data_IF_310502137832
#
_entry.id   IF_310502137832
#
_cell.length_a   1.000
_cell.length_b   1.000
_cell.length_c   1.000
_cell.angle_alpha   90.00
_cell.angle_beta   90.00
_cell.angle_gamma   90.00
#
_symmetry.space_group_name_H-M   'P 1'
#
loop_
_entity.id
_entity.type
_entity.pdbx_description
1 polymer ?
#
# COMPACT_ATOMS: atom_id res chain seq x y z
N UNK A 1 72.82 -1.64 -3.46
CA UNK A 1 71.62 -1.44 -3.68
C UNK A 1 70.66 -2.46 -2.91
N UNK A 2 70.62 -2.01 -1.46
CA UNK A 2 69.98 -2.83 -0.40
C UNK A 2 68.32 -2.35 -0.58
N UNK A 3 67.34 -3.25 -0.81
CA UNK A 3 65.63 -2.83 -1.21
C UNK A 3 64.90 -3.36 -0.08
N UNK A 4 64.38 -2.15 1.31
CA UNK A 4 64.00 -2.88 2.47
C UNK A 4 62.00 -3.10 2.20
N UNK A 5 62.38 -4.26 2.90
CA UNK A 5 61.36 -4.93 2.96
C UNK A 5 59.94 -3.89 3.83
N UNK A 6 59.04 -3.58 3.29
CA UNK A 6 58.38 -3.00 4.39
C UNK A 6 56.96 -3.94 4.77
N UNK A 7 56.94 -4.28 6.05
CA UNK A 7 56.10 -5.46 6.22
C UNK A 7 54.82 -4.14 6.62
N UNK A 8 53.50 -3.99 5.97
CA UNK A 8 52.67 -3.73 6.57
C UNK A 8 52.02 -4.33 7.52
N UNK A 9 51.65 -4.31 9.36
CA UNK A 9 50.56 -5.09 10.42
C UNK A 9 49.34 -4.72 10.04
N UNK A 10 48.89 -5.94 9.12
CA UNK A 10 47.11 -5.87 9.44
C UNK A 10 46.88 -5.67 10.76
N UNK A 11 46.00 -4.64 11.37
CA UNK A 11 45.21 -4.68 12.77
C UNK A 11 44.12 -5.31 12.36
N UNK A 12 44.09 -6.45 12.47
CA UNK A 12 42.57 -7.03 12.88
C UNK A 12 41.93 -6.98 14.13
N UNK A 13 40.72 -6.06 14.13
CA UNK A 13 40.43 -5.42 15.21
C UNK A 13 39.08 -6.86 15.30
N UNK A 14 39.32 -7.31 16.37
CA UNK A 14 38.42 -8.43 16.60
C UNK A 14 37.41 -8.25 17.41
N UNK A 15 36.20 -7.33 17.43
CA UNK A 15 35.55 -7.09 18.24
C UNK A 15 33.99 -8.46 18.55
N UNK A 16 34.16 -8.55 19.98
CA UNK A 16 33.36 -9.84 20.21
C UNK A 16 31.71 -9.90 19.66
N UNK A 17 31.29 -10.85 19.34
CA UNK A 17 30.07 -11.68 19.93
C UNK A 17 29.40 -11.62 20.89
N UNK A 18 28.46 -10.13 20.97
CA UNK A 18 27.67 -10.18 21.83
C UNK A 18 26.07 -10.47 21.15
N UNK A 19 25.47 -11.90 21.34
CA UNK A 19 24.42 -11.93 21.42
C UNK A 19 23.77 -11.45 21.86
N UNK A 20 22.66 -10.55 20.76
CA UNK A 20 21.72 -9.86 21.33
C UNK A 20 20.29 -10.60 19.89
N UNK A 21 19.80 -11.54 19.81
CA UNK A 21 18.55 -11.91 19.42
C UNK A 21 17.55 -10.98 20.05
N UNK A 22 17.65 -9.50 19.33
CA UNK A 22 16.61 -8.40 19.48
C UNK A 22 16.30 -8.78 18.21
N UNK A 23 14.98 -8.89 17.65
CA UNK A 23 13.95 -8.29 16.55
C UNK A 23 14.59 -7.11 15.98
N UNK A 24 15.31 -7.01 14.89
CA UNK A 24 15.95 -5.96 14.16
C UNK A 24 15.35 -5.33 13.55
N UNK A 25 14.46 -4.30 14.45
CA UNK A 25 13.92 -3.03 14.10
C UNK A 25 14.95 -2.29 13.43
N UNK A 26 14.63 -1.66 11.97
CA UNK A 26 15.49 -1.12 11.34
C UNK A 26 15.87 0.14 12.25
N UNK A 27 17.23 0.67 12.16
CA UNK A 27 17.59 1.29 13.03
C UNK A 27 18.22 2.39 12.16
N UNK A 28 16.94 3.14 11.86
CA UNK A 28 17.06 4.46 10.66
C UNK A 28 18.48 5.32 11.05
N UNK A 29 19.16 5.08 9.85
CA UNK A 29 20.61 5.69 9.75
C UNK A 29 20.31 6.73 9.90
N UNK A 30 21.21 7.78 10.90
CA UNK A 30 21.16 9.47 10.87
C UNK A 30 20.67 9.94 9.98
N UNK A 31 19.11 10.42 9.93
CA UNK A 31 18.15 11.09 9.67
C UNK A 31 17.48 10.63 9.12
N UNK A 32 17.69 9.33 8.14
CA UNK A 32 17.01 8.60 6.76
C UNK A 32 15.93 8.01 7.18
N UNK A 33 14.77 8.14 6.85
CA UNK A 33 13.62 7.52 6.53
C UNK A 33 12.97 6.55 5.39
N UNK A 34 13.11 5.00 5.32
CA UNK A 34 12.84 4.34 4.38
C UNK A 34 11.02 4.28 4.69
N UNK A 35 10.62 5.40 3.57
CA UNK A 35 9.14 5.17 3.18
C UNK A 35 8.22 4.45 2.17
N UNK A 36 7.99 3.47 2.52
CA UNK A 36 7.20 2.32 1.26
C UNK A 36 5.44 2.70 1.28
N UNK A 37 4.88 2.53 0.27
CA UNK A 37 3.28 3.18 0.31
C UNK A 37 3.00 2.80 -1.97
N UNK A 38 2.08 2.24 -1.92
CA UNK A 38 1.21 2.06 -2.90
C UNK A 38 1.83 3.28 -4.18
N UNK A 39 2.02 3.39 -5.55
CA UNK A 39 1.74 4.57 -6.38
C UNK A 39 0.96 4.98 -6.28
N UNK A 40 1.12 6.71 -5.56
CA UNK A 40 0.17 7.55 -4.79
C UNK A 40 0.23 9.02 -5.47
N UNK A 41 -0.78 9.11 -5.89
CA UNK A 41 -0.38 10.87 -6.58
C UNK A 41 -0.50 11.77 -5.68
N UNK A 42 -1.41 12.32 -4.76
CA UNK A 42 0.06 13.07 -3.88
C UNK A 42 0.61 13.09 -3.48
N UNK A 43 1.28 11.91 -2.97
CA UNK A 43 2.84 12.06 -2.60
C UNK A 43 3.67 12.45 -4.00
N UNK A 44 3.24 12.40 -5.08
CA UNK A 44 4.07 12.38 -6.10
C UNK A 44 3.46 14.18 -6.51
N UNK A 45 2.64 14.43 -6.41
CA UNK A 45 2.36 16.09 -6.52
C UNK A 45 2.90 16.69 -4.99
N UNK A 46 3.20 15.96 -4.07
CA UNK A 46 4.41 16.82 -2.94
C UNK A 46 5.82 16.96 -3.03
N UNK A 47 6.31 16.15 -4.35
CA UNK A 47 7.22 16.12 -4.41
C UNK A 47 7.28 16.73 -5.48
N UNK A 48 5.90 16.80 -6.80
CA UNK A 48 6.75 17.76 -7.80
C UNK A 48 6.66 19.00 -7.70
N UNK A 49 5.75 19.62 -6.84
CA UNK A 49 5.80 20.92 -5.89
C UNK A 49 6.94 21.75 -4.90
N UNK A 50 7.75 20.50 -4.66
CA UNK A 50 9.01 21.12 -3.89
C UNK A 50 9.25 20.91 -2.73
N UNK A 51 7.50 20.28 -2.41
CA UNK A 51 6.93 20.72 -0.60
C UNK A 51 7.81 19.52 0.13
N UNK A 52 8.14 18.08 0.03
CA UNK A 52 8.91 17.24 0.05
C UNK A 52 10.14 17.90 0.78
N UNK A 53 10.98 18.34 -0.09
CA UNK A 53 12.06 19.12 -0.03
C UNK A 53 12.67 20.24 0.83
N UNK A 54 11.19 21.17 1.08
CA UNK A 54 10.88 21.87 2.10
C UNK A 54 11.05 21.29 3.71
N UNK A 55 10.33 20.34 3.25
CA UNK A 55 9.97 19.46 5.01
C UNK A 55 10.90 18.57 5.26
N UNK A 56 11.60 17.99 4.27
CA UNK A 56 13.07 17.30 4.70
C UNK A 56 14.07 18.45 5.12
N UNK A 57 13.94 19.71 4.42
CA UNK A 57 15.41 20.07 5.03
C UNK A 57 15.01 21.13 6.28
N UNK A 58 13.90 21.22 6.32
CA UNK A 58 13.52 21.97 7.98
C UNK A 58 13.63 20.73 8.88
N UNK A 59 12.97 19.68 8.39
CA UNK A 59 13.09 18.63 9.51
C UNK A 59 14.14 18.09 9.83
N UNK A 60 15.38 18.34 8.83
CA UNK A 60 16.73 17.68 8.88
C UNK A 60 16.71 16.07 9.02
N UNK A 61 15.72 15.59 7.67
CA UNK A 61 15.63 14.58 7.73
C UNK A 61 16.13 14.10 6.17
N UNK A 62 16.03 13.27 5.77
CA UNK A 62 15.49 12.64 4.46
C UNK A 62 14.71 11.29 4.02
N UNK A 63 13.77 11.36 3.32
CA UNK A 63 12.84 10.13 3.23
C UNK A 63 13.20 10.07 1.61
N UNK A 64 13.82 8.18 1.86
CA UNK A 64 13.86 7.03 1.24
C UNK A 64 12.45 7.08 0.36
N UNK A 65 11.64 7.10 -0.65
CA UNK A 65 10.36 6.68 -0.96
C UNK A 65 10.51 5.58 -2.38
N UNK A 66 9.81 4.55 -1.87
CA UNK A 66 9.56 3.17 -2.50
C UNK A 66 8.13 2.85 -2.88
N UNK A 67 7.62 2.84 -4.00
CA UNK A 67 6.25 1.97 -4.63
C UNK A 67 6.54 1.08 -4.92
N UNK A 68 5.37 0.24 -4.27
CA UNK A 68 5.22 -1.45 -3.99
C UNK A 68 3.65 -1.41 -3.87
N UNK A 69 2.99 -2.78 -4.09
CA UNK A 69 1.81 -3.16 -3.72
C UNK A 69 1.86 -4.27 -2.78
N UNK A 70 3.37 -4.37 -2.74
CA UNK A 70 3.47 -5.23 -1.09
C UNK A 70 4.16 -4.56 -0.12
N UNK A 71 3.71 -3.55 0.75
CA UNK A 71 3.92 -3.13 1.61
C UNK A 71 4.19 -3.84 2.87
N UNK A 72 3.16 -4.74 2.89
CA UNK A 72 3.22 -5.47 4.55
C UNK A 72 5.07 -6.56 4.14
N UNK A 73 5.03 -6.67 2.65
CA UNK A 73 6.29 -8.05 3.32
C UNK A 73 7.39 -6.85 3.32
N UNK A 74 7.45 -5.79 2.57
CA UNK A 74 8.63 -4.98 2.74
C UNK A 74 8.88 -4.58 4.13
N UNK A 75 7.86 -4.17 4.57
CA UNK A 75 7.74 -3.93 6.29
C UNK A 75 8.51 -5.19 7.20
N UNK A 76 7.57 -5.95 7.14
CA UNK A 76 8.33 -7.08 7.95
C UNK A 76 9.30 -7.71 7.58
N UNK A 77 9.60 -7.74 6.42
CA UNK A 77 11.24 -8.02 5.71
C UNK A 77 11.94 -7.00 6.53
N UNK A 78 12.02 -6.10 6.76
CA UNK A 78 13.14 -5.22 7.86
C UNK A 78 13.53 -3.82 6.47
N UNK A 79 12.69 -4.09 5.47
CA UNK A 79 13.38 -3.32 4.41
C UNK A 79 12.74 -1.80 4.51
N UNK A 80 11.52 -1.35 5.02
CA UNK A 80 11.29 -0.65 5.28
C UNK A 80 10.87 -0.11 6.90
N UNK A 81 10.74 1.54 6.83
CA UNK A 81 10.93 1.87 8.34
C UNK A 81 9.17 2.92 8.53
N UNK A 82 8.91 2.91 7.55
CA UNK A 82 7.17 3.42 7.57
C UNK A 82 6.62 2.55 6.28
N UNK A 83 5.41 2.28 6.47
CA UNK A 83 4.53 2.25 5.72
C UNK A 83 2.92 2.29 5.86
N UNK A 84 2.38 2.68 4.50
CA UNK A 84 1.05 2.90 4.46
C UNK A 84 0.44 1.52 3.99
N UNK A 85 -0.27 1.00 4.91
CA UNK A 85 -1.36 -0.25 4.44
C UNK A 85 -2.86 -0.14 4.67
N UNK A 86 -3.30 -1.12 4.87
CA UNK A 86 -4.86 -1.53 5.00
C UNK A 86 -4.77 -1.88 6.11
N UNK A 87 -6.20 -1.09 6.75
CA UNK A 87 -6.35 -0.89 8.18
C UNK A 87 -7.05 -2.44 8.76
N UNK A 88 -7.20 -3.36 7.75
CA UNK A 88 -7.08 -5.08 8.06
C UNK A 88 -5.76 -5.73 8.26
N UNK A 89 -4.56 -5.13 7.43
CA UNK A 89 -3.48 -5.44 7.75
C UNK A 89 -2.54 -5.65 9.29
N UNK A 90 -3.04 -4.18 9.71
CA UNK A 90 -2.55 -3.52 10.86
C UNK A 90 -2.44 -4.53 11.80
N UNK A 91 -3.77 -5.38 12.11
CA UNK A 91 -3.36 -6.62 13.40
C UNK A 91 -2.31 -7.46 13.17
N UNK A 92 -2.50 -8.64 11.43
CA UNK A 92 -1.13 -8.88 11.16
C UNK A 92 0.05 -7.91 11.59
N UNK A 93 0.18 -6.98 11.32
CA UNK A 93 1.83 -6.53 11.04
C UNK A 93 2.34 -6.27 12.76
N UNK A 94 1.37 -5.82 13.74
CA UNK A 94 1.30 -6.17 15.23
C UNK A 94 1.42 -7.38 15.77
N UNK A 95 0.89 -8.27 14.66
CA UNK A 95 0.95 -10.10 16.05
C UNK A 95 2.14 -10.75 15.10
N UNK A 96 2.63 -10.21 13.94
CA UNK A 96 3.45 -11.20 13.26
C UNK A 96 4.42 -11.04 12.58
N UNK A 97 4.83 -9.46 12.50
CA UNK A 97 6.07 -9.13 11.95
C UNK A 97 7.36 -9.52 12.79
N UNK A 98 6.62 -9.35 14.19
CA UNK A 98 7.53 -8.75 15.36
C UNK A 98 8.46 -7.71 15.70
N UNK A 99 7.80 -6.97 14.66
CA UNK A 99 8.53 -5.25 14.69
C UNK A 99 7.31 -4.21 15.34
N UNK A 100 8.08 -3.59 16.57
CA UNK A 100 7.55 -3.12 17.72
C UNK A 100 6.85 -1.80 16.57
N UNK A 101 5.75 -1.68 16.33
CA UNK A 101 5.20 -0.72 15.59
C UNK A 101 4.08 0.18 16.17
N UNK A 102 4.26 1.85 15.71
CA UNK A 102 2.99 2.04 15.95
C UNK A 102 2.13 2.79 14.66
N UNK A 103 1.03 3.06 15.23
CA UNK A 103 0.37 3.47 14.00
C UNK A 103 -0.38 5.28 13.64
N UNK A 104 0.02 5.70 13.02
CA UNK A 104 0.61 6.94 12.65
C UNK A 104 -0.68 7.41 11.73
N UNK A 105 -1.71 8.31 11.93
CA UNK A 105 -3.08 8.97 11.65
C UNK A 105 -3.87 7.54 10.22
N UNK A 106 -4.58 8.32 9.42
CA UNK A 106 -5.47 7.76 8.69
C UNK A 106 -5.06 8.32 7.61
N UNK A 107 -5.05 8.10 6.13
CA UNK A 107 -4.85 8.34 4.91
C UNK A 107 -6.35 8.31 4.01
N UNK A 108 -6.45 7.14 3.71
CA UNK A 108 -7.98 7.19 3.02
C UNK A 108 -8.63 6.20 3.07
N UNK A 109 -9.79 6.38 2.96
CA UNK A 109 -11.39 5.43 2.98
C UNK A 109 -11.01 4.84 1.84
N UNK A 110 -11.87 3.23 2.27
CA UNK A 110 -11.94 2.44 0.95
C UNK A 110 -13.21 2.72 0.16
N UNK A 111 -12.73 3.19 -0.83
CA UNK A 111 -13.46 3.60 -2.10
C UNK A 111 -13.62 2.65 -3.49
N UNK A 112 -13.68 1.32 -3.50
CA UNK A 112 -14.30 0.68 -4.53
C UNK A 112 -15.51 0.78 -4.47
N UNK A 113 -16.37 0.07 -5.73
CA UNK A 113 -17.39 -0.01 -5.85
C UNK A 113 -17.47 -1.87 -6.57
N UNK A 114 -18.84 -2.01 -6.39
CA UNK A 114 -18.79 -3.09 -7.05
C UNK A 114 -19.49 -3.20 -8.27
N UNK A 115 -19.32 -3.30 -10.08
CA UNK A 115 -19.29 -2.71 -10.88
C UNK A 115 -19.87 -4.28 -12.17
N UNK A 116 -20.86 -4.07 -12.39
CA UNK A 116 -21.26 -5.11 -13.75
C UNK A 116 -20.96 -4.28 -15.12
N UNK A 117 -20.97 -4.99 -16.37
CA UNK A 117 -21.60 -4.76 -18.03
C UNK A 117 -22.96 -3.38 -17.63
N UNK A 118 -22.80 -2.76 -18.54
CA UNK A 118 -23.76 -1.44 -18.28
C UNK A 118 -25.32 -2.16 -18.58
N UNK A 119 -25.05 -3.76 -19.54
CA UNK A 119 -26.40 -4.17 -19.73
C UNK A 119 -26.80 -5.22 -19.06
N UNK A 120 -26.06 -5.58 -18.30
CA UNK A 120 -26.38 -6.49 -16.61
C UNK A 120 -27.65 -5.67 -15.78
N UNK A 121 -28.71 -7.23 -15.88
CA UNK A 121 -30.18 -6.71 -15.41
C UNK A 121 -29.51 -6.85 -13.70
N UNK A 122 -28.11 -7.34 -13.36
CA UNK A 122 -27.91 -7.32 -11.81
C UNK A 122 -28.18 -6.30 -10.69
N UNK A 123 -28.58 -5.85 -9.60
CA UNK A 123 -28.68 -5.25 -8.98
C UNK A 123 -27.74 -5.80 -7.94
N UNK A 124 -27.79 -6.49 -7.33
CA UNK A 124 -26.89 -6.62 -5.92
C UNK A 124 -26.29 -7.96 -6.11
N UNK A 125 -25.27 -8.36 -5.14
CA UNK A 125 -24.82 -9.42 -5.31
C UNK A 125 -24.96 -10.55 -5.33
N UNK A 126 -26.67 -10.26 -4.91
CA UNK A 126 -27.10 -11.69 -4.45
C UNK A 126 -27.76 -12.17 -5.91
N UNK A 127 -27.48 -11.37 -6.87
CA UNK A 127 -28.32 -11.45 -8.63
C UNK A 127 -27.13 -12.18 -9.00
N UNK A 128 -25.88 -11.72 -8.85
CA UNK A 128 -24.95 -12.52 -9.20
C UNK A 128 -24.13 -13.97 -9.28
N UNK A 129 -25.13 -14.93 -8.15
CA UNK A 129 -25.71 -16.51 -8.04
C UNK A 129 -24.03 -17.25 -8.87
N UNK A 130 -24.13 -17.97 -9.94
CA UNK A 130 -23.67 -18.33 -10.75
C UNK A 130 -22.37 -18.01 -11.70
N UNK A 131 -22.42 -16.99 -11.49
CA UNK A 131 -21.63 -15.71 -12.53
C UNK A 131 -20.29 -15.45 -11.47
N UNK A 132 -19.25 -15.42 -12.59
CA UNK A 132 -17.83 -15.24 -12.38
C UNK A 132 -17.08 -13.48 -12.11
N UNK A 133 -17.22 -13.59 -10.74
CA UNK A 133 -16.49 -12.39 -10.23
C UNK A 133 -15.04 -12.96 -10.21
N UNK A 134 -14.15 -11.77 -11.02
CA UNK A 134 -12.39 -11.79 -11.12
C UNK A 134 -11.87 -11.12 -9.99
N UNK A 135 -11.26 -11.51 -9.38
CA UNK A 135 -10.15 -10.90 -8.36
C UNK A 135 -9.30 -10.84 -9.04
N UNK A 136 -8.86 -9.79 -9.54
CA UNK A 136 -7.42 -10.04 -10.42
C UNK A 136 -6.87 -8.10 -9.76
N UNK A 137 -5.65 -7.72 -10.45
CA UNK A 137 -4.84 -6.62 -10.63
C UNK A 137 -5.70 -5.52 -10.60
N UNK A 138 -5.77 -4.65 -9.64
CA UNK A 138 -6.80 -3.08 -9.63
C UNK A 138 -7.14 -2.81 -10.99
N UNK A 139 -5.45 -2.64 -11.91
CA UNK A 139 -5.84 -2.01 -13.05
C UNK A 139 -6.41 -2.96 -14.00
N UNK A 140 -6.78 -4.06 -13.93
CA UNK A 140 -7.15 -4.49 -15.16
C UNK A 140 -8.51 -5.25 -14.98
N UNK A 141 -9.38 -5.04 -13.51
CA UNK A 141 -10.44 -5.06 -13.18
C UNK A 141 -12.15 -4.73 -14.06
N UNK A 142 -11.45 -3.19 -14.50
CA UNK A 142 -12.43 -2.45 -14.93
C UNK A 142 -12.59 -3.24 -16.46
N UNK A 143 -11.67 -2.97 -17.22
CA UNK A 143 -11.47 -3.43 -18.82
C UNK A 143 -11.85 -4.84 -18.83
N UNK A 144 -11.57 -5.99 -17.61
CA UNK A 144 -12.26 -7.32 -17.64
C UNK A 144 -13.78 -7.36 -18.01
N UNK A 145 -14.31 -6.82 -16.56
CA UNK A 145 -15.88 -6.91 -16.86
C UNK A 145 -16.06 -6.22 -17.96
N UNK A 146 -15.79 -4.66 -18.74
CA UNK A 146 -16.29 -4.15 -19.40
C UNK A 146 -16.15 -5.19 -20.81
N UNK A 147 -14.57 -5.95 -21.02
CA UNK A 147 -15.32 -6.80 -22.46
C UNK A 147 -15.64 -8.28 -21.94
N UNK A 148 -16.43 -8.65 -20.76
CA UNK A 148 -17.59 -9.90 -20.72
C UNK A 148 -16.81 -10.72 -19.97
N UNK A 149 -15.17 -10.50 -19.83
CA UNK A 149 -13.70 -11.25 -19.53
C UNK A 149 -14.78 -11.90 -18.03
N UNK A 150 -15.77 -10.87 -17.37
CA UNK A 150 -15.62 -11.38 -16.05
C UNK A 150 -17.21 -10.43 -16.06
N UNK A 151 -18.60 -11.23 -15.05
CA UNK A 151 -19.68 -10.90 -14.76
C UNK A 151 -19.80 -9.40 -14.07
N UNK A 152 -18.87 -9.23 -13.12
CA UNK A 152 -18.44 -8.31 -12.23
C UNK A 152 -17.14 -8.03 -11.72
N UNK A 153 -16.85 -7.08 -11.18
CA UNK A 153 -15.58 -6.54 -10.19
C UNK A 153 -15.49 -5.52 -9.25
N UNK A 154 -15.02 -5.52 -8.43
CA UNK A 154 -14.40 -4.65 -7.30
C UNK A 154 -13.81 -3.79 -7.74
N UNK A 155 -14.20 -2.73 -8.58
CA UNK A 155 -13.15 -1.78 -9.30
C UNK A 155 -12.95 -0.36 -8.42
N UNK A 156 -12.02 -0.20 -8.46
CA UNK A 156 -11.48 1.36 -8.14
C UNK A 156 -11.68 2.18 -8.77
N UNK A 157 -12.88 3.12 -8.76
CA UNK A 157 -13.38 4.06 -9.61
C UNK A 157 -12.26 4.75 -10.55
N UNK A 158 -11.03 4.95 -9.79
CA UNK A 158 -9.85 6.05 -10.27
C UNK A 158 -9.28 5.15 -11.66
N UNK A 159 -9.12 3.48 -11.42
CA UNK A 159 -8.75 2.55 -12.78
C UNK A 159 -9.98 2.22 -13.82
N UNK A 160 -10.88 2.46 -13.31
CA UNK A 160 -12.11 1.93 -14.25
C UNK A 160 -12.73 3.18 -14.81
N UNK A 161 -11.97 4.41 -14.79
CA UNK A 161 -13.09 5.76 -15.15
C UNK A 161 -13.43 5.78 -16.52
N UNK A 162 -12.47 5.15 -17.22
CA UNK A 162 -13.03 5.15 -18.74
C UNK A 162 -14.33 4.84 -18.91
N UNK A 163 -14.26 3.13 -17.99
CA UNK A 163 -15.82 2.48 -18.51
C UNK A 163 -16.71 3.14 -18.06
N UNK A 164 -16.43 3.83 -16.87
CA UNK A 164 -17.39 4.32 -16.02
C UNK A 164 -18.07 5.57 -17.08
N UNK A 165 -17.02 6.48 -17.40
CA UNK A 165 -17.16 7.57 -18.46
C UNK A 165 -18.24 7.39 -19.50
N UNK A 166 -17.63 6.00 -20.12
CA UNK A 166 -17.93 5.89 -21.64
C UNK A 166 -20.06 4.73 -21.30
N UNK A 167 -20.01 4.60 -19.76
CA UNK A 167 -21.27 3.77 -20.06
C UNK A 167 -20.90 2.60 -20.17
N UNK A 168 -19.76 1.61 -20.20
CA UNK A 168 -19.19 0.34 -20.44
C UNK A 168 -19.49 -0.51 -19.01
N UNK A 169 -19.42 0.12 -17.85
CA UNK A 169 -19.77 -0.30 -16.54
C UNK A 169 -20.69 0.67 -15.90
N UNK A 170 -21.92 -0.30 -15.20
CA UNK A 170 -22.62 0.21 -13.90
C UNK A 170 -22.13 -0.05 -12.96
N UNK A 171 -22.08 0.90 -12.01
CA UNK A 171 -21.86 0.53 -10.26
C UNK A 171 -23.49 -0.31 -9.90
N UNK A 172 -23.27 -1.06 -9.01
CA UNK A 172 -24.38 -1.58 -7.75
C UNK A 172 -24.15 -0.70 -6.92
N UNK A 173 -25.29 -1.08 -6.02
CA UNK A 173 -25.98 -0.26 -4.82
C UNK A 173 -25.77 1.34 -5.00
N UNK A 174 -26.10 1.95 -5.92
CA UNK A 174 -26.26 3.39 -6.17
C UNK A 174 -24.76 3.63 -6.28
N UNK A 175 -24.26 3.02 -7.03
CA UNK A 175 -22.46 3.34 -6.62
C UNK A 175 -21.81 4.01 -5.41
N UNK A 176 -22.20 3.15 -4.41
CA UNK A 176 -21.84 3.34 -2.75
C UNK A 176 -20.64 2.33 -3.22
N UNK A 177 -19.61 3.25 -2.12
CA UNK A 177 -18.04 2.77 -2.08
C UNK A 177 -18.43 0.92 -0.81
N UNK A 178 -17.68 0.32 -1.38
CA UNK A 178 -16.66 -0.57 -0.09
C UNK A 178 -17.05 -0.17 1.23
N UNK A 179 -16.43 1.15 1.61
CA UNK A 179 -16.45 1.98 2.84
C UNK A 179 -17.81 2.26 3.03
N UNK A 180 -18.76 3.16 2.16
CA UNK A 180 -19.58 3.52 2.55
C UNK A 180 -21.09 2.29 2.97
N UNK A 181 -21.14 0.85 2.07
CA UNK A 181 -21.68 -0.18 2.62
C UNK A 181 -21.26 -0.58 3.89
N UNK A 182 -19.76 -0.71 4.14
CA UNK A 182 -19.65 -0.86 5.61
C UNK A 182 -19.72 -0.09 6.43
N UNK A 183 -20.19 1.03 6.89
CA UNK A 183 -20.41 1.92 7.55
C UNK A 183 -22.20 2.04 7.54
N UNK A 184 -22.86 1.49 6.65
CA UNK A 184 -24.23 1.82 6.42
C UNK A 184 -24.82 -0.07 7.13
N UNK A 185 -24.13 -0.67 6.64
CA UNK A 185 -24.74 -2.43 6.56
C UNK A 185 -24.29 -3.29 8.01
N UNK A 186 -22.78 -2.80 8.30
CA UNK A 186 -21.92 -3.60 8.95
C UNK A 186 -21.77 -2.41 10.63
N UNK A 187 -21.39 -1.76 10.30
CA UNK A 187 -20.83 -0.80 11.81
C UNK A 187 -20.89 0.67 11.79
N UNK A 188 -22.44 1.02 11.37
CA UNK A 188 -23.15 2.50 12.01
C UNK A 188 -22.01 3.73 13.08
N UNK A 189 -21.32 4.42 12.14
CA UNK A 189 -20.89 5.36 12.47
C UNK A 189 -19.31 5.21 12.78
N UNK A 190 -19.18 3.71 12.02
CA UNK A 190 -17.45 3.74 11.85
C UNK A 190 -16.98 4.62 10.51
N UNK A 191 -15.65 5.18 10.44
CA UNK A 191 -15.61 5.48 8.68
C UNK A 191 -15.54 4.47 7.64
N UNK A 192 -15.47 3.19 7.75
CA UNK A 192 -15.12 2.16 6.55
C UNK A 192 -13.63 1.84 7.07
N UNK A 193 -13.35 1.05 6.77
CA UNK A 193 -11.89 0.56 6.68
C UNK A 193 -10.84 1.74 5.74
N UNK A 194 -9.87 1.92 6.27
CA UNK A 194 -8.95 2.56 5.34
C UNK A 194 -7.98 1.17 5.07
N UNK A 195 -7.69 2.15 3.35
CA UNK A 195 -6.89 0.93 2.37
C UNK A 195 -6.04 2.24 1.63
N UNK A 196 -5.30 1.23 1.31
CA UNK A 196 -3.91 2.34 0.87
C UNK A 196 -3.85 1.66 -1.07
N UNK A 197 -4.26 3.22 -2.09
CA UNK A 197 -4.57 2.59 -3.40
C UNK A 197 -4.12 3.76 -3.65
#
# INVERSE_FOLDING_TARGET
MAAALIVAVTALGVGACGSDEGAGGGESADGVIRFTFAPDPVWRWLTDQGIREEMEQKAKIQILDSATWDEFGIYAGGNADIVSVGSFEVPDIVEKSGVDSVIIGKYNVARAVIAVPADSDAETLSDLGDMEMVIADVQNMGPLAASGEADACICLPDFAIEQFRTGQLRMLYDGKSDGQLFQDEVLPGHEGPMINI
#
